data_IF_475059320034
#
_entry.id   IF_475059320034
#
_cell.length_a   1.000
_cell.length_b   1.000
_cell.length_c   1.000
_cell.angle_alpha   90.00
_cell.angle_beta   90.00
_cell.angle_gamma   90.00
#
_symmetry.space_group_name_H-M   'P 1'
#
loop_
_entity.id
_entity.type
_entity.pdbx_description
1 polymer ?
#
# COMPACT_ATOMS: atom_id res chain seq x y z
N UNK A 1 81.53 20.92 10.00
CA UNK A 1 80.43 21.48 10.84
C UNK A 1 79.71 20.95 10.76
N UNK A 2 78.28 20.44 11.49
CA UNK A 2 77.52 19.75 11.69
C UNK A 2 76.83 19.57 13.22
N UNK A 3 75.74 19.83 14.19
CA UNK A 3 76.07 19.42 15.47
C UNK A 3 75.12 17.98 15.48
N UNK A 4 75.53 17.11 16.34
CA UNK A 4 74.58 16.15 16.90
C UNK A 4 73.47 17.37 17.94
N UNK A 5 72.33 16.25 17.60
CA UNK A 5 71.03 16.85 18.40
C UNK A 5 70.68 15.19 19.06
N UNK A 6 70.40 15.23 20.33
CA UNK A 6 69.64 14.20 21.07
C UNK A 6 68.04 13.52 20.74
N UNK A 7 68.51 12.25 21.06
CA UNK A 7 67.27 11.66 20.85
C UNK A 7 66.48 12.40 22.72
N UNK A 8 65.07 12.35 22.28
CA UNK A 8 64.13 12.62 23.09
C UNK A 8 62.84 11.54 23.20
N UNK A 9 62.80 10.93 24.18
CA UNK A 9 61.73 10.07 24.57
C UNK A 9 60.50 10.67 24.50
N UNK A 10 59.39 10.47 24.04
CA UNK A 10 57.69 11.02 24.71
C UNK A 10 57.47 10.21 25.74
N UNK A 11 56.58 11.02 26.92
CA UNK A 11 55.99 10.78 28.10
C UNK A 11 54.71 10.15 28.18
N UNK A 12 54.19 9.57 28.58
CA UNK A 12 52.90 8.60 28.94
C UNK A 12 52.19 9.62 29.41
N UNK A 13 50.73 10.10 28.90
CA UNK A 13 49.98 10.87 29.58
C UNK A 13 49.17 10.11 30.84
N UNK A 14 49.37 10.71 32.14
CA UNK A 14 49.05 10.25 33.12
C UNK A 14 47.55 10.97 33.28
N UNK A 15 46.20 9.50 33.62
CA UNK A 15 45.16 10.22 33.99
C UNK A 15 44.17 11.09 35.43
N UNK A 16 44.13 11.94 35.08
CA UNK A 16 43.36 12.52 36.21
C UNK A 16 42.19 12.08 37.13
N UNK A 17 41.86 11.56 38.02
CA UNK A 17 40.76 11.13 39.23
C UNK A 17 39.72 12.12 38.59
N UNK A 18 38.20 11.64 39.25
CA UNK A 18 37.09 12.04 39.24
C UNK A 18 36.46 12.81 40.96
N UNK A 19 35.39 13.90 40.24
CA UNK A 19 35.19 14.34 41.97
C UNK A 19 33.70 14.01 41.71
N UNK A 20 32.66 13.49 42.82
CA UNK A 20 31.29 13.77 42.47
C UNK A 20 30.25 14.67 42.35
N UNK A 21 29.74 14.76 42.22
CA UNK A 21 28.35 15.66 42.13
C UNK A 21 26.58 15.17 41.97
N UNK A 22 25.93 15.27 43.27
CA UNK A 22 24.96 14.61 43.19
C UNK A 22 23.96 15.44 42.74
N UNK A 23 22.46 15.04 42.29
CA UNK A 23 21.21 15.61 42.13
C UNK A 23 20.95 15.06 40.80
N UNK A 24 20.71 13.95 40.82
CA UNK A 24 19.04 13.60 39.27
C UNK A 24 17.46 14.23 40.08
N UNK A 25 17.30 14.51 38.96
CA UNK A 25 15.68 14.16 38.86
C UNK A 25 15.25 13.64 38.07
N UNK A 26 15.26 12.54 38.40
CA UNK A 26 13.78 11.17 37.81
C UNK A 26 13.12 11.45 36.35
N UNK A 27 13.73 11.16 35.17
CA UNK A 27 12.85 11.33 34.17
C UNK A 27 11.93 10.17 34.04
N UNK A 28 10.73 10.95 34.83
CA UNK A 28 9.61 9.20 34.96
C UNK A 28 9.52 9.07 33.07
N UNK A 29 9.11 7.79 33.20
CA UNK A 29 8.74 7.17 31.78
C UNK A 29 7.16 8.22 31.71
N UNK A 30 7.34 9.23 30.69
CA UNK A 30 6.41 9.73 30.13
C UNK A 30 5.81 9.23 29.02
N UNK A 31 4.88 9.26 28.95
CA UNK A 31 3.85 7.67 28.02
C UNK A 31 4.68 7.21 26.68
N UNK A 32 3.92 6.11 26.76
CA UNK A 32 4.08 6.15 25.07
C UNK A 32 3.59 7.58 24.19
N UNK A 33 4.36 7.60 23.77
CA UNK A 33 3.89 8.82 22.95
C UNK A 33 3.23 8.03 21.48
N UNK A 34 1.71 7.96 20.89
CA UNK A 34 1.61 7.06 20.06
C UNK A 34 2.20 7.65 18.91
N UNK A 35 3.18 7.16 18.30
CA UNK A 35 3.73 7.38 17.24
C UNK A 35 2.53 7.90 16.10
N UNK A 36 2.17 9.16 16.01
CA UNK A 36 1.04 10.09 15.28
C UNK A 36 1.22 9.13 13.99
N UNK A 37 0.95 8.64 13.57
CA UNK A 37 0.45 7.17 12.61
C UNK A 37 -0.43 8.46 11.64
N UNK A 38 0.76 9.15 10.71
CA UNK A 38 0.42 10.49 10.29
C UNK A 38 -0.44 11.35 9.17
N UNK A 39 -0.42 11.82 8.78
CA UNK A 39 -2.11 12.71 8.19
C UNK A 39 -2.47 11.49 7.13
N UNK A 40 -1.59 10.75 6.02
CA UNK A 40 -1.76 9.52 5.21
C UNK A 40 -2.62 8.93 5.46
N UNK A 41 -2.47 8.15 6.79
CA UNK A 41 -3.57 6.86 7.25
C UNK A 41 -4.75 7.41 7.61
N UNK A 42 -4.84 8.78 8.19
CA UNK A 42 -6.20 9.37 7.87
C UNK A 42 -6.68 9.87 6.84
N UNK A 43 -6.22 10.01 5.52
CA UNK A 43 -6.62 10.45 4.79
C UNK A 43 -7.46 8.68 3.95
N UNK A 44 -6.30 7.55 4.09
CA UNK A 44 -6.57 6.32 3.26
C UNK A 44 -8.39 5.97 4.34
N UNK A 45 -8.09 6.08 5.64
CA UNK A 45 -9.55 5.68 6.57
C UNK A 45 -10.65 6.91 6.25
N UNK A 46 -10.42 7.46 5.62
CA UNK A 46 -11.38 8.46 5.51
C UNK A 46 -12.23 8.18 4.24
N UNK A 47 -11.44 7.77 3.09
CA UNK A 47 -11.76 7.69 1.84
C UNK A 47 -12.38 6.18 1.66
N UNK A 48 -12.04 4.88 2.06
CA UNK A 48 -12.49 3.99 2.80
C UNK A 48 -13.91 3.94 3.08
N UNK A 49 -14.44 4.73 4.08
CA UNK A 49 -15.64 4.89 4.50
C UNK A 49 -16.67 5.65 3.71
N UNK A 50 -15.66 6.81 2.97
CA UNK A 50 -16.38 7.57 2.37
C UNK A 50 -16.83 6.60 0.73
N UNK A 51 -15.95 6.00 0.07
CA UNK A 51 -16.34 5.04 -1.02
C UNK A 51 -17.57 3.71 -0.57
N UNK A 52 -17.53 3.41 0.36
CA UNK A 52 -18.10 2.20 0.95
C UNK A 52 -19.85 3.06 1.29
N UNK A 53 -19.60 4.00 1.48
CA UNK A 53 -20.84 4.95 2.15
C UNK A 53 -21.68 5.24 0.44
N UNK A 54 -20.60 5.59 -0.80
CA UNK A 54 -21.26 6.06 -1.71
C UNK A 54 -21.40 4.81 -3.05
N UNK A 55 -22.61 4.92 -3.83
CA UNK A 55 -22.94 4.01 -5.03
C UNK A 55 -22.98 4.16 -6.08
N UNK A 56 -21.70 5.12 -6.31
CA UNK A 56 -21.32 5.93 -7.89
C UNK A 56 -20.43 5.11 -8.26
N UNK A 57 -20.30 4.81 -9.54
CA UNK A 57 -19.49 4.35 -10.58
C UNK A 57 -18.13 4.83 -10.49
N UNK A 58 -16.73 4.12 -10.19
CA UNK A 58 -15.39 4.20 -9.57
C UNK A 58 -15.12 4.76 -11.18
N UNK A 59 -14.92 3.70 -12.13
CA UNK A 59 -14.23 3.56 -13.63
C UNK A 59 -15.18 4.94 -14.58
N UNK A 60 -14.40 5.58 -14.98
CA UNK A 60 -14.92 7.00 -15.62
C UNK A 60 -16.00 5.84 -17.53
N UNK A 61 -17.07 6.62 -17.24
CA UNK A 61 -17.47 5.96 -18.64
C UNK A 61 -17.12 5.57 -19.57
N UNK A 62 -16.52 6.79 -20.06
CA UNK A 62 -15.87 6.82 -21.74
C UNK A 62 -15.21 6.07 -21.88
N UNK A 63 -13.72 6.26 -20.98
CA UNK A 63 -12.72 4.64 -21.41
C UNK A 63 -13.29 3.35 -21.14
N UNK A 64 -14.22 3.31 -20.40
CA UNK A 64 -15.30 1.72 -20.25
C UNK A 64 -15.34 1.50 -21.67
N UNK A 65 -16.40 2.31 -21.98
CA UNK A 65 -17.29 2.28 -23.35
C UNK A 65 -16.15 1.66 -24.78
N UNK A 66 -15.28 2.93 -24.37
CA UNK A 66 -14.37 2.17 -25.45
C UNK A 66 -13.39 1.10 -25.56
N UNK A 67 -13.17 0.34 -24.33
CA UNK A 67 -12.77 -1.19 -24.21
C UNK A 67 -13.94 -2.35 -24.50
N UNK A 68 -14.85 -1.75 -23.97
CA UNK A 68 -16.32 -2.43 -24.13
C UNK A 68 -16.75 -3.00 -26.14
N UNK A 69 -16.57 -1.94 -26.23
CA UNK A 69 -16.38 -2.01 -27.93
C UNK A 69 -15.32 -2.56 -28.54
N UNK A 70 -13.96 -2.40 -28.33
CA UNK A 70 -12.78 -2.84 -28.79
C UNK A 70 -13.11 -4.18 -28.84
N UNK A 71 -13.45 -5.14 -27.12
CA UNK A 71 -13.13 -6.03 -27.28
C UNK A 71 -14.26 -7.12 -27.67
N UNK A 72 -15.67 -6.32 -28.16
CA UNK A 72 -16.69 -6.26 -29.14
C UNK A 72 -16.17 -6.86 -30.47
N UNK A 73 -15.28 -5.96 -31.27
CA UNK A 73 -14.72 -5.88 -32.42
C UNK A 73 -14.32 -7.47 -32.54
N UNK A 74 -13.34 -7.65 -31.49
CA UNK A 74 -12.33 -9.09 -31.85
C UNK A 74 -13.83 -10.66 -31.51
N UNK A 75 -15.08 -10.07 -31.63
CA UNK A 75 -15.62 -11.28 -31.97
C UNK A 75 -16.41 -11.00 -32.96
N UNK A 76 -16.83 -10.03 -33.11
CA UNK A 76 -17.63 -9.79 -34.27
C UNK A 76 -17.02 -9.74 -35.57
N UNK A 77 -15.93 -10.03 -35.74
CA UNK A 77 -15.19 -10.41 -37.23
C UNK A 77 -15.02 -9.03 -38.21
N UNK A 78 -15.11 -7.83 -36.98
CA UNK A 78 -14.92 -6.62 -37.97
C UNK A 78 -16.51 -5.58 -38.04
N UNK A 79 -17.48 -6.15 -38.00
CA UNK A 79 -18.93 -5.44 -37.76
C UNK A 79 -18.92 -4.72 -36.73
N UNK A 80 -19.08 -3.34 -36.39
CA UNK A 80 -19.59 -2.51 -35.43
C UNK A 80 -20.89 -2.59 -34.79
N UNK A 81 -20.93 -2.88 -34.01
CA UNK A 81 -22.31 -3.28 -33.53
C UNK A 81 -22.58 -2.04 -32.64
N UNK A 82 -23.81 -1.26 -32.87
CA UNK A 82 -24.66 -0.54 -31.89
C UNK A 82 -24.68 -0.75 -30.44
N UNK A 83 -24.60 0.05 -29.38
CA UNK A 83 -24.72 0.05 -28.01
C UNK A 83 -25.85 0.68 -27.66
N UNK A 84 -26.80 0.30 -26.74
CA UNK A 84 -27.70 1.16 -26.21
C UNK A 84 -26.86 1.65 -24.71
N UNK A 85 -27.19 2.71 -23.90
CA UNK A 85 -26.54 3.61 -23.24
C UNK A 85 -26.67 2.42 -22.21
N UNK A 86 -28.06 2.12 -21.98
CA UNK A 86 -28.18 1.12 -20.59
C UNK A 86 -27.54 -0.04 -20.35
N UNK A 87 -27.27 -0.67 -21.34
CA UNK A 87 -26.49 -2.49 -21.65
C UNK A 87 -24.90 -1.93 -20.99
N UNK A 88 -24.52 -0.58 -21.78
CA UNK A 88 -23.40 -0.25 -20.65
C UNK A 88 -22.78 0.11 -19.69
N UNK A 89 -24.16 0.26 -19.21
CA UNK A 89 -23.93 1.00 -17.79
C UNK A 89 -24.36 -0.20 -17.09
N UNK A 90 -25.51 -1.33 -17.19
CA UNK A 90 -25.34 -2.53 -16.71
C UNK A 90 -23.89 -3.65 -17.03
N UNK A 91 -23.07 -3.25 -17.89
CA UNK A 91 -22.26 -3.97 -18.10
C UNK A 91 -20.88 -3.73 -17.18
N UNK A 92 -21.20 -2.29 -17.00
CA UNK A 92 -20.10 -1.51 -16.24
C UNK A 92 -20.21 -1.56 -14.30
N UNK A 93 -21.49 -1.55 -14.49
CA UNK A 93 -21.87 -2.12 -13.01
C UNK A 93 -22.02 -3.54 -12.24
N UNK A 94 -21.79 -4.58 -13.58
CA UNK A 94 -21.76 -5.74 -13.14
C UNK A 94 -20.17 -5.98 -12.74
N UNK A 95 -19.48 -5.25 -13.97
CA UNK A 95 -17.54 -5.35 -14.05
C UNK A 95 -17.22 -4.94 -12.57
N UNK A 96 -17.35 -3.53 -11.94
CA UNK A 96 -17.37 -3.01 -10.96
C UNK A 96 -17.56 -3.64 -9.48
N UNK A 97 -18.69 -4.09 -9.56
CA UNK A 97 -19.65 -5.22 -8.48
C UNK A 97 -18.77 -6.13 -8.50
N UNK A 98 -18.19 -6.92 -9.77
CA UNK A 98 -17.14 -8.29 -9.39
C UNK A 98 -15.76 -7.91 -9.19
N UNK A 99 -15.62 -6.91 -9.48
CA UNK A 99 -14.11 -6.21 -8.81
C UNK A 99 -13.76 -5.96 -7.76
N UNK A 100 -14.68 -5.60 -7.14
CA UNK A 100 -15.30 -5.38 -5.74
C UNK A 100 -15.40 -6.24 -4.28
N UNK A 101 -15.80 -7.15 -4.83
CA UNK A 101 -15.44 -8.67 -4.36
C UNK A 101 -14.44 -9.53 -4.71
N UNK A 102 -14.12 -9.50 -5.44
CA UNK A 102 -12.31 -9.99 -6.25
C UNK A 102 -11.47 -9.87 -4.83
N UNK A 103 -11.63 -8.08 -4.39
CA UNK A 103 -10.07 -7.54 -4.07
C UNK A 103 -10.75 -7.93 -2.47
N UNK A 104 -11.79 -7.72 -2.37
CA UNK A 104 -12.36 -8.37 -0.68
C UNK A 104 -11.55 -9.39 -0.58
N UNK A 105 -11.93 -10.85 -1.38
CA UNK A 105 -11.58 -12.10 -0.70
C UNK A 105 -9.77 -12.24 -1.11
N UNK A 106 -9.41 -11.39 -2.03
CA UNK A 106 -8.18 -10.96 -2.52
C UNK A 106 -7.24 -10.80 -1.13
N UNK A 107 -7.49 -9.59 -0.46
CA UNK A 107 -7.33 -8.58 0.92
C UNK A 107 -7.62 -9.72 1.80
N UNK A 108 -8.52 -10.53 1.76
CA UNK A 108 -8.68 -11.81 3.34
C UNK A 108 -7.48 -12.63 2.68
N UNK A 109 -6.84 -12.82 1.99
CA UNK A 109 -6.10 -13.70 1.72
C UNK A 109 -4.23 -13.15 2.16
N UNK A 110 -4.01 -11.63 1.81
CA UNK A 110 -3.21 -11.41 2.09
C UNK A 110 -2.97 -10.70 3.40
N UNK A 111 -4.16 -10.54 4.36
CA UNK A 111 -4.49 -10.64 5.80
C UNK A 111 -3.76 -12.24 6.82
N UNK A 112 -4.32 -13.30 5.69
CA UNK A 112 -3.96 -14.34 5.96
C UNK A 112 -2.49 -14.80 6.62
N UNK A 113 -1.70 -14.16 5.35
CA UNK A 113 -0.12 -13.99 4.94
C UNK A 113 0.48 -13.35 5.83
N UNK A 114 -0.38 -12.27 6.72
CA UNK A 114 0.28 -11.15 7.60
C UNK A 114 0.67 -10.19 7.41
N UNK A 115 0.30 -9.64 5.96
CA UNK A 115 0.57 -8.31 5.04
C UNK A 115 -0.91 -7.65 5.05
N UNK A 116 -0.52 -6.22 4.71
CA UNK A 116 -1.21 -5.01 4.50
C UNK A 116 -1.59 -4.85 3.10
N UNK A 117 -0.93 -5.18 2.60
CA UNK A 117 -0.25 -4.65 1.28
C UNK A 117 -0.96 -5.98 0.15
N UNK A 118 -1.76 -5.90 -0.26
CA UNK A 118 -2.48 -7.11 -1.74
C UNK A 118 -1.21 -6.92 -2.34
N UNK A 119 -0.91 -7.87 -3.06
CA UNK A 119 0.06 -8.60 -3.76
C UNK A 119 -0.95 -9.46 -5.23
N UNK A 120 -0.09 -9.69 -6.30
CA UNK A 120 -0.68 -10.19 -7.40
C UNK A 120 -1.07 -11.19 -7.21
N UNK A 121 -0.26 -12.21 -6.35
CA UNK A 121 0.11 -13.48 -6.27
C UNK A 121 -1.50 -14.07 -4.63
N UNK A 122 -1.96 -12.92 -4.23
CA UNK A 122 -3.46 -13.04 -3.36
C UNK A 122 -4.57 -13.41 -4.46
N UNK A 123 -4.83 -11.94 -6.11
CA UNK A 123 -5.61 -12.03 -6.63
C UNK A 123 -5.69 -13.37 -7.15
N UNK A 124 -4.87 -13.87 -8.05
CA UNK A 124 -4.52 -14.97 -8.45
C UNK A 124 -5.05 -15.95 -7.33
N UNK A 125 -4.63 -16.53 -6.24
CA UNK A 125 -5.40 -17.43 -5.65
C UNK A 125 -6.62 -17.21 -4.93
N UNK A 126 -7.30 -16.03 -4.90
CA UNK A 126 -8.44 -15.62 -4.76
C UNK A 126 -9.17 -16.48 -5.83
N UNK A 127 -8.90 -15.92 -7.50
CA UNK A 127 -9.43 -16.72 -8.68
C UNK A 127 -9.44 -17.76 -8.61
N UNK A 128 -8.37 -18.48 -8.38
CA UNK A 128 -7.99 -19.89 -7.78
C UNK A 128 -9.57 -20.97 -7.08
N UNK A 129 -9.53 -19.93 -6.05
CA UNK A 129 -10.28 -20.79 -5.22
C UNK A 129 -11.74 -20.78 -5.09
N UNK A 130 -12.19 -19.50 -6.03
CA UNK A 130 -13.56 -19.09 -6.67
C UNK A 130 -14.41 -19.88 -7.51
N UNK A 131 -12.87 -21.06 -7.79
CA UNK A 131 -13.04 -22.42 -9.31
C UNK A 131 -13.36 -21.37 -10.32
N UNK A 132 -13.94 -21.85 -11.25
CA UNK A 132 -14.27 -21.51 -13.06
C UNK A 132 -15.55 -20.76 -13.16
N UNK A 133 -16.26 -20.85 -12.74
CA UNK A 133 -17.52 -20.37 -12.41
C UNK A 133 -17.68 -18.99 -12.49
N UNK A 134 -16.45 -18.72 -10.88
CA UNK A 134 -16.74 -17.08 -10.59
C UNK A 134 -15.45 -16.57 -10.57
N UNK A 135 -14.55 -17.08 -10.58
CA UNK A 135 -12.86 -16.97 -10.49
C UNK A 135 -12.42 -16.65 -12.33
N UNK A 136 -12.64 -17.03 -13.37
CA UNK A 136 -11.73 -17.38 -14.29
C UNK A 136 -12.89 -16.67 -15.46
N UNK A 137 -13.83 -16.19 -15.39
CA UNK A 137 -15.06 -15.05 -16.14
C UNK A 137 -14.77 -16.54 -17.19
#
# INVERSE_FOLDING_TARGET
>A
MGPRRRSRKPEVPKRRPVTPAAGAPRRGPSGTSSRQRGPRRYRVLKEIRTLQKSTALLIRKSPFSRLAREICIKFTRGVDFSWQAQALLALQEAAEAFLVHLFEDAYLLSLHAGRVTLFPKDVQLARRIRGIQEGLG
#
